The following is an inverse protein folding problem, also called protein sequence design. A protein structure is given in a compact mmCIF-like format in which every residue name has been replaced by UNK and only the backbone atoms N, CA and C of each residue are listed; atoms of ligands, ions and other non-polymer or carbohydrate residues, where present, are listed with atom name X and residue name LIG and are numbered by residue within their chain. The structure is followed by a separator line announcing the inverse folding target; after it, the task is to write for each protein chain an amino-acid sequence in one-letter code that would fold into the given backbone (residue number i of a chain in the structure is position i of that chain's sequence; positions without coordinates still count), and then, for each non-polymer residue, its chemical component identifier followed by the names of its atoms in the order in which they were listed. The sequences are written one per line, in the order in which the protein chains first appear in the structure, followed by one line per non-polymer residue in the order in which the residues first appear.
data_IF_440432335965
#
_entry.id   IF_440432335965
#
_cell.length_a   1.000
_cell.length_b   1.000
_cell.length_c   1.000
_cell.angle_alpha   90.00
_cell.angle_beta   90.00
_cell.angle_gamma   90.00
#
_symmetry.space_group_name_H-M   'P 1'
#
loop_
_entity.id
_entity.type
_entity.pdbx_description
1 polymer ?
#
# COMPACT_ATOMS: atom_id res chain seq x y z
N UNK A 1 -16.69 -38.19 97.45
CA UNK A 1 -16.42 -36.51 97.41
C UNK A 1 -17.34 -35.77 97.28
N UNK A 2 -18.29 -34.89 97.61
CA UNK A 2 -18.74 -33.56 97.11
C UNK A 2 -19.13 -33.58 95.53
N UNK A 3 -20.84 -33.79 95.33
CA UNK A 3 -22.08 -32.89 95.73
C UNK A 3 -22.07 -31.88 94.31
N UNK A 4 -23.54 -31.94 94.60
CA UNK A 4 -24.45 -31.71 92.96
C UNK A 4 -23.91 -30.33 92.78
N UNK A 5 -24.78 -29.90 91.42
CA UNK A 5 -25.84 -28.66 91.04
C UNK A 5 -25.98 -28.51 89.62
N UNK A 6 -26.87 -29.18 89.22
CA UNK A 6 -27.69 -28.72 88.33
C UNK A 6 -28.29 -26.40 88.18
N UNK A 7 -27.80 -26.63 86.84
CA UNK A 7 -28.53 -24.98 85.99
C UNK A 7 -28.90 -25.77 84.44
N UNK A 8 -29.84 -24.98 84.13
CA UNK A 8 -30.38 -24.63 82.99
C UNK A 8 -30.49 -23.24 82.68
N UNK A 9 -30.03 -22.67 81.32
CA UNK A 9 -29.84 -21.64 81.19
C UNK A 9 -30.63 -21.33 79.72
N UNK A 10 -31.75 -21.24 79.13
CA UNK A 10 -32.73 -21.07 77.95
C UNK A 10 -31.81 -19.13 77.12
N UNK A 11 -31.56 -19.39 76.50
CA UNK A 11 -31.93 -17.86 75.52
C UNK A 11 -31.91 -18.33 74.16
N UNK A 12 -33.01 -17.56 73.60
CA UNK A 12 -33.72 -17.10 72.54
C UNK A 12 -32.83 -16.23 71.28
N UNK A 13 -33.64 -16.64 70.37
CA UNK A 13 -32.87 -16.76 68.76
C UNK A 13 -32.73 -15.09 68.31
N UNK A 14 -31.73 -14.87 68.07
CA UNK A 14 -31.03 -13.74 67.00
C UNK A 14 -31.28 -14.23 65.38
N UNK A 15 -32.52 -14.12 65.12
CA UNK A 15 -32.60 -14.08 63.33
C UNK A 15 -31.73 -12.52 62.68
N UNK A 16 -30.62 -12.76 62.46
CA UNK A 16 -29.64 -11.58 61.67
C UNK A 16 -30.38 -11.54 60.02
N UNK A 17 -31.36 -11.04 59.65
CA UNK A 17 -31.53 -10.81 58.24
C UNK A 17 -30.60 -10.10 57.87
N UNK A 18 -29.79 -10.89 56.59
CA UNK A 18 -28.55 -10.07 56.05
C UNK A 18 -29.40 -9.99 54.48
N UNK A 19 -29.92 -8.69 54.29
CA UNK A 19 -30.13 -8.31 53.20
C UNK A 19 -29.18 -7.93 51.93
N UNK A 20 -29.04 -9.26 51.30
CA UNK A 20 -28.29 -9.14 50.17
C UNK A 20 -28.86 -8.55 49.19
N UNK A 21 -28.52 -7.20 48.72
CA UNK A 21 -29.09 -6.76 47.34
C UNK A 21 -28.20 -7.04 46.37
N UNK A 22 -29.09 -8.04 45.59
CA UNK A 22 -28.90 -8.48 43.95
C UNK A 22 -28.03 -7.24 43.41
N UNK A 23 -27.07 -7.48 42.78
CA UNK A 23 -26.99 -6.59 41.74
C UNK A 23 -26.84 -7.10 40.53
N UNK A 24 -27.66 -6.55 39.29
CA UNK A 24 -27.76 -7.71 38.42
C UNK A 24 -26.27 -6.99 37.55
N UNK A 25 -25.50 -8.14 37.55
CA UNK A 25 -24.22 -8.14 36.56
C UNK A 25 -24.65 -8.46 34.70
N UNK A 26 -25.52 -7.49 34.41
CA UNK A 26 -25.25 -7.01 32.56
C UNK A 26 -24.15 -6.94 32.48
N UNK A 27 -23.22 -8.33 32.05
CA UNK A 27 -22.65 -8.14 31.47
C UNK A 27 -22.66 -7.86 29.96
N UNK A 28 -21.99 -6.64 29.54
CA UNK A 28 -22.38 -5.53 28.55
C UNK A 28 -21.04 -6.43 27.66
N UNK A 29 -21.86 -7.23 27.18
CA UNK A 29 -21.15 -7.68 25.62
C UNK A 29 -20.96 -6.33 25.17
N UNK A 30 -19.32 -5.78 24.96
CA UNK A 30 -18.83 -4.69 24.39
C UNK A 30 -18.77 -5.32 22.83
N UNK A 31 -20.16 -4.72 22.14
CA UNK A 31 -19.96 -5.32 20.64
C UNK A 31 -18.99 -4.11 20.19
N UNK A 32 -17.79 -4.65 19.88
CA UNK A 32 -16.55 -4.03 18.96
C UNK A 32 -17.27 -3.55 18.02
N UNK A 33 -17.19 -2.33 17.86
CA UNK A 33 -17.80 -1.57 16.83
C UNK A 33 -17.12 -1.91 15.74
N UNK A 34 -17.69 -2.87 14.28
CA UNK A 34 -16.61 -3.18 13.46
C UNK A 34 -16.56 -2.21 12.73
N UNK A 35 -15.16 -1.95 12.66
CA UNK A 35 -14.56 -0.67 12.04
C UNK A 35 -14.99 -0.70 10.63
N UNK A 36 -15.23 0.34 9.86
CA UNK A 36 -15.46 0.41 8.37
C UNK A 36 -13.95 0.47 7.95
N UNK A 37 -13.82 -0.61 6.49
CA UNK A 37 -13.60 -0.89 5.72
C UNK A 37 -12.19 0.45 5.23
N UNK A 38 -11.65 0.65 5.08
CA UNK A 38 -10.50 1.59 4.96
C UNK A 38 -9.96 2.60 6.01
N UNK A 39 -10.81 2.70 7.23
CA UNK A 39 -10.53 3.23 8.33
C UNK A 39 -9.14 3.29 9.22
N UNK A 40 -8.78 1.58 9.57
CA UNK A 40 -7.40 1.11 9.37
C UNK A 40 -7.06 0.76 8.32
N UNK A 41 -5.37 0.73 8.78
CA UNK A 41 -4.56 0.18 7.93
C UNK A 41 -4.54 -1.51 8.17
N UNK A 42 -5.24 -1.93 9.30
CA UNK A 42 -5.19 -3.14 9.66
C UNK A 42 -7.07 -3.92 9.08
N UNK A 43 -7.58 -3.09 8.67
CA UNK A 43 -9.05 -3.19 8.19
C UNK A 43 -8.93 -2.26 6.70
N UNK A 44 -7.84 -2.39 5.42
CA UNK A 44 -8.26 -1.41 4.48
C UNK A 44 -9.30 -2.00 3.70
N UNK A 45 -9.82 -1.02 2.57
CA UNK A 45 -10.50 -1.15 1.40
C UNK A 45 -9.65 -1.93 0.28
N UNK A 46 -9.85 -3.10 0.38
CA UNK A 46 -9.61 -4.24 -0.61
C UNK A 46 -9.72 -3.94 -1.82
N UNK A 47 -8.51 -4.05 -2.87
CA UNK A 47 -9.11 -4.17 -4.57
C UNK A 47 -8.24 -4.59 -5.28
N UNK A 48 -8.88 -5.12 -6.90
CA UNK A 48 -8.03 -5.05 -7.76
C UNK A 48 -8.09 -3.68 -9.01
N UNK A 49 -6.59 -3.51 -9.44
CA UNK A 49 -6.54 -2.50 -10.18
C UNK A 49 -6.91 -3.25 -11.74
N UNK A 50 -7.47 -2.03 -12.71
CA UNK A 50 -7.48 -2.39 -13.71
C UNK A 50 -6.80 -1.69 -14.92
N UNK A 51 -5.76 -2.46 -15.84
CA UNK A 51 -4.96 -1.98 -16.44
C UNK A 51 -5.68 -1.94 -17.77
N UNK A 52 -5.54 -0.88 -18.46
CA UNK A 52 -6.33 -0.25 -19.84
C UNK A 52 -5.11 -0.13 -20.56
N UNK A 53 -4.33 -0.27 -20.79
CA UNK A 53 -3.61 -0.29 -21.74
C UNK A 53 -1.60 -0.31 -21.92
N UNK A 54 -1.26 0.86 -21.62
CA UNK A 54 0.34 0.92 -21.79
C UNK A 54 1.00 1.34 -19.65
N UNK A 55 -0.63 1.60 -19.32
CA UNK A 55 -0.32 1.44 -17.74
C UNK A 55 -0.13 -0.08 -17.23
N UNK A 56 0.30 -0.88 -18.26
CA UNK A 56 0.59 -2.31 -17.69
C UNK A 56 2.24 -2.13 -17.19
N UNK A 57 3.12 -1.22 -18.26
CA UNK A 57 4.35 -1.42 -17.93
C UNK A 57 4.46 -0.17 -16.55
N UNK A 58 3.72 0.51 -15.91
CA UNK A 58 3.77 0.91 -14.47
C UNK A 58 3.32 0.28 -13.61
N UNK A 59 1.99 -0.92 -14.23
CA UNK A 59 1.95 -1.57 -12.93
C UNK A 59 2.87 -2.36 -12.58
N UNK A 60 3.62 -2.88 -13.63
CA UNK A 60 4.85 -4.24 -14.05
C UNK A 60 5.74 -3.84 -12.48
N UNK A 61 6.46 -2.53 -12.46
CA UNK A 61 6.86 -2.03 -12.07
C UNK A 61 6.82 -1.68 -10.45
N UNK A 62 5.26 -1.41 -9.90
CA UNK A 62 4.73 -1.40 -8.76
C UNK A 62 4.70 -2.74 -7.99
N UNK A 63 4.05 -3.79 -8.78
CA UNK A 63 4.46 -5.30 -8.28
C UNK A 63 5.25 -6.01 -8.71
N UNK A 64 6.40 -5.23 -9.35
CA UNK A 64 8.14 -6.25 -8.87
C UNK A 64 8.33 -5.53 -7.47
N UNK A 65 8.52 -3.60 -7.05
CA UNK A 65 8.61 -3.13 -5.90
C UNK A 65 7.75 -4.23 -4.86
N UNK A 66 6.18 -4.73 -5.06
CA UNK A 66 5.91 -5.09 -3.95
C UNK A 66 6.56 -6.61 -3.61
N UNK A 67 6.90 -7.19 -5.08
CA UNK A 67 6.63 -8.97 -4.84
C UNK A 67 8.39 -8.76 -4.20
N UNK A 68 8.97 -8.24 -4.78
CA UNK A 68 10.71 -8.30 -4.94
C UNK A 68 11.36 -7.48 -3.92
N UNK A 69 10.84 -6.20 -3.93
CA UNK A 69 11.63 -5.09 -3.00
C UNK A 69 10.89 -5.01 -1.49
N UNK A 70 9.69 -5.53 -1.52
CA UNK A 70 9.18 -5.69 -0.07
C UNK A 70 8.00 -4.49 0.29
N UNK A 71 7.99 -3.40 -0.64
CA UNK A 71 7.35 -2.46 -0.55
C UNK A 71 5.66 -2.63 -0.15
N UNK A 72 5.18 -1.96 0.41
CA UNK A 72 3.74 -1.90 0.83
C UNK A 72 2.88 -2.01 -0.36
N UNK A 73 2.06 -3.33 0.02
CA UNK A 73 0.66 -3.46 -1.16
C UNK A 73 -0.49 -2.86 -0.18
N UNK A 74 -0.49 -2.19 1.22
CA UNK A 74 -1.37 -1.90 1.94
C UNK A 74 -1.08 -0.21 1.93
N UNK A 75 -1.87 0.99 1.46
CA UNK A 75 -1.15 2.29 1.48
C UNK A 75 -2.62 3.81 1.98
N UNK A 76 -2.07 4.50 2.30
CA UNK A 76 -2.98 5.72 2.89
C UNK A 76 -3.30 6.54 1.61
N UNK A 77 -4.27 6.36 1.35
CA UNK A 77 -4.52 7.30 -0.12
C UNK A 77 -3.99 9.27 0.74
N UNK A 78 -3.88 10.21 -0.04
CA UNK A 78 -3.03 11.54 0.52
C UNK A 78 -3.83 12.40 -0.36
N UNK A 79 -3.87 13.57 -0.22
CA UNK A 79 -4.36 14.92 -1.04
C UNK A 79 -3.39 15.03 -2.27
N UNK A 80 -3.67 16.24 -3.08
CA UNK A 80 -2.96 16.64 -3.82
C UNK A 80 -1.50 17.50 -3.56
N UNK A 81 -1.97 17.94 -2.34
CA UNK A 81 -0.83 18.89 -2.09
C UNK A 81 0.48 18.37 -1.38
N UNK A 82 0.41 17.53 -0.08
CA UNK A 82 1.21 15.98 0.17
C UNK A 82 1.74 15.90 -1.12
N UNK A 83 1.01 15.01 -1.68
CA UNK A 83 1.51 14.11 -2.97
C UNK A 83 2.67 14.88 -3.88
N UNK A 84 1.87 16.58 -4.06
CA UNK A 84 3.23 17.44 -4.87
C UNK A 84 4.97 17.41 -4.01
N UNK A 85 4.51 17.05 -2.79
CA UNK A 85 5.96 17.24 -1.42
C UNK A 85 6.42 15.93 -1.71
N UNK A 86 5.24 14.63 -1.94
CA UNK A 86 6.43 13.53 -2.18
C UNK A 86 7.46 13.41 -3.24
N UNK A 87 7.18 14.04 -4.82
CA UNK A 87 7.87 14.44 -5.92
C UNK A 87 9.40 15.45 -5.74
N UNK A 88 9.46 16.16 -4.53
CA UNK A 88 10.02 16.84 -4.69
C UNK A 88 11.27 16.41 -4.18
N UNK A 89 12.76 17.17 -4.76
CA UNK A 89 14.10 16.84 -4.51
C UNK A 89 14.51 17.24 -3.06
N UNK A 90 13.94 18.18 -2.22
CA UNK A 90 14.17 17.96 -0.79
C UNK A 90 13.51 17.12 0.05
N UNK A 91 12.48 16.82 -0.26
CA UNK A 91 11.58 16.06 0.50
C UNK A 91 10.84 14.15 0.05
N UNK A 92 11.12 14.11 -1.09
CA UNK A 92 10.21 13.20 -1.64
C UNK A 92 11.54 12.30 -2.87
N UNK A 93 10.48 11.47 -3.64
CA UNK A 93 11.07 10.25 -4.44
C UNK A 93 12.39 11.46 -5.84
N UNK A 94 12.30 13.20 -5.21
CA UNK A 94 12.83 13.70 -6.34
C UNK A 94 12.74 13.90 -7.90
N UNK A 95 10.94 12.72 -8.72
CA UNK A 95 10.88 13.19 -9.70
C UNK A 95 10.26 14.02 -10.13
N UNK A 96 10.75 15.33 -9.68
CA UNK A 96 10.32 16.59 -10.31
C UNK A 96 11.55 16.95 -10.96
N UNK A 97 12.87 16.24 -10.83
CA UNK A 97 13.88 16.55 -11.42
C UNK A 97 14.08 15.68 -13.05
N UNK A 98 12.94 15.28 -13.51
CA UNK A 98 12.92 14.12 -14.42
C UNK A 98 13.96 13.41 -14.90
N UNK A 99 14.38 12.72 -13.86
CA UNK A 99 15.86 12.05 -13.92
C UNK A 99 15.87 11.14 -15.36
N UNK A 100 14.31 10.82 -15.92
CA UNK A 100 14.69 9.79 -16.92
C UNK A 100 15.08 10.35 -18.51
N UNK A 101 14.49 11.92 -18.45
CA UNK A 101 14.55 12.28 -19.36
C UNK A 101 16.13 13.00 -20.10
N UNK A 102 17.42 12.65 -19.20
CA UNK A 102 18.48 12.76 -19.42
C UNK A 102 19.15 11.78 -18.25
N UNK A 103 19.17 10.27 -18.09
CA UNK A 103 19.60 9.21 -17.54
C UNK A 103 21.17 9.70 -17.11
N UNK A 104 21.91 10.16 -18.18
CA UNK A 104 23.52 10.18 -17.91
C UNK A 104 23.80 10.92 -17.03
N UNK A 105 23.20 12.46 -17.20
CA UNK A 105 23.03 13.53 -16.28
C UNK A 105 23.26 13.29 -14.81
N UNK A 106 22.17 12.01 -14.54
CA UNK A 106 22.45 11.71 -13.29
C UNK A 106 23.04 10.38 -12.95
N UNK A 107 23.75 10.17 -13.42
CA UNK A 107 24.50 8.85 -13.66
C UNK A 107 23.47 7.14 -13.44
N UNK A 108 22.53 7.31 -14.21
CA UNK A 108 21.60 6.41 -14.82
C UNK A 108 21.88 5.46 -15.42
N UNK A 109 22.08 4.33 -15.44
CA UNK A 109 21.87 3.60 -16.75
C UNK A 109 20.77 4.06 -17.94
N UNK A 110 21.09 4.46 -19.09
CA UNK A 110 19.53 5.02 -20.08
C UNK A 110 18.96 3.25 -20.39
N UNK A 111 17.67 3.75 -20.01
CA UNK A 111 16.66 2.48 -20.66
C UNK A 111 16.99 2.13 -22.03
N UNK A 112 16.67 0.94 -22.28
CA UNK A 112 16.59 1.01 -23.94
C UNK A 112 15.25 1.10 -24.88
N UNK A 113 15.90 1.45 -26.53
CA UNK A 113 15.51 1.87 -27.55
C UNK A 113 13.89 1.57 -26.87
N UNK A 114 12.72 2.18 -27.23
CA UNK A 114 11.25 1.97 -27.01
C UNK A 114 10.91 1.79 -28.17
N UNK A 115 9.88 0.51 -28.48
CA UNK A 115 9.50 -0.34 -29.18
C UNK A 115 8.21 0.10 -29.49
N UNK A 116 7.52 -0.89 -30.62
CA UNK A 116 5.72 -0.46 -31.16
C UNK A 116 5.07 -0.36 -30.01
N UNK A 117 5.47 -1.50 -28.84
CA UNK A 117 4.15 -1.09 -27.82
C UNK A 117 4.37 0.23 -26.84
N UNK A 118 5.51 0.96 -26.99
CA UNK A 118 5.19 2.00 -26.26
C UNK A 118 5.24 3.14 -26.97
N UNK A 119 4.72 2.98 -28.63
CA UNK A 119 4.39 3.54 -29.55
C UNK A 119 5.35 4.49 -30.18
N UNK A 120 6.79 3.90 -29.96
CA UNK A 120 7.96 4.35 -30.39
C UNK A 120 8.18 5.58 -29.22
N UNK A 121 7.67 5.97 -28.30
CA UNK A 121 8.28 7.12 -27.12
C UNK A 121 8.82 6.64 -26.16
N UNK A 122 9.59 7.56 -25.86
CA UNK A 122 11.04 7.89 -24.94
C UNK A 122 10.52 7.62 -23.72
N UNK A 123 11.27 6.84 -23.15
CA UNK A 123 10.85 6.17 -21.20
C UNK A 123 11.29 7.49 -20.80
N UNK A 124 10.32 8.53 -20.89
CA UNK A 124 11.36 9.83 -20.14
C UNK A 124 10.42 10.49 -19.13
N UNK A 125 9.34 9.50 -18.63
CA UNK A 125 8.32 9.92 -16.98
C UNK A 125 8.77 9.07 -16.11
N UNK A 126 8.81 9.18 -14.71
CA UNK A 126 9.04 8.68 -14.01
C UNK A 126 7.92 8.38 -13.01
N UNK A 127 8.06 6.96 -13.27
CA UNK A 127 6.87 5.53 -13.03
C UNK A 127 7.63 5.71 -10.75
N UNK A 128 6.40 5.70 -10.08
CA UNK A 128 7.36 5.70 -8.55
C UNK A 128 6.09 4.86 -7.91
N UNK A 129 7.06 3.83 -6.95
CA UNK A 129 5.84 2.87 -6.23
C UNK A 129 6.87 3.27 -4.59
N UNK A 130 6.52 3.46 -3.43
CA UNK A 130 4.64 3.65 -3.59
C UNK A 130 4.39 4.96 -3.89
N UNK A 131 2.83 4.96 -4.57
CA UNK A 131 2.48 6.21 -5.19
C UNK A 131 2.97 7.36 -4.41
N UNK A 132 3.52 8.32 -5.07
CA UNK A 132 3.19 10.22 -4.53
C UNK A 132 2.19 10.20 -4.04
N UNK A 133 0.71 9.95 -4.55
CA UNK A 133 -0.49 9.93 -4.18
C UNK A 133 -0.63 9.48 -2.97
N UNK A 134 0.10 8.62 -2.09
CA UNK A 134 0.40 7.41 -0.99
C UNK A 134 1.12 8.09 0.33
N UNK A 135 0.82 8.11 1.37
CA UNK A 135 1.32 8.23 2.75
C UNK A 135 2.60 7.68 2.31
N UNK A 136 2.62 6.53 1.98
CA UNK A 136 4.12 5.91 1.90
C UNK A 136 4.88 6.11 0.42
N UNK A 137 4.50 6.96 -0.37
CA UNK A 137 5.22 7.41 -1.31
C UNK A 137 6.04 8.44 -0.97
N UNK A 138 7.08 8.80 -1.97
CA UNK A 138 8.21 9.77 -1.82
C UNK A 138 9.54 9.68 -1.79
N UNK A 139 10.11 10.02 -0.45
CA UNK A 139 11.50 9.56 -0.03
C UNK A 139 11.28 7.62 0.27
N UNK A 140 12.52 7.33 -0.51
CA UNK A 140 12.29 5.77 -0.97
C UNK A 140 11.67 5.00 -1.86
N UNK A 141 10.72 5.81 -2.71
CA UNK A 141 10.09 5.49 -3.85
C UNK A 141 10.95 5.24 -4.58
N UNK A 142 10.33 3.79 -5.28
CA UNK A 142 11.36 3.31 -6.68
C UNK A 142 10.94 3.62 -7.51
N UNK A 143 11.69 4.35 -8.63
CA UNK A 143 11.49 4.92 -9.81
C UNK A 143 12.03 4.22 -11.09
N UNK A 144 11.35 3.84 -12.09
CA UNK A 144 11.38 3.76 -13.22
C UNK A 144 10.85 4.51 -14.37
N UNK A 145 11.70 4.25 -15.38
CA UNK A 145 11.41 5.61 -16.86
C UNK A 145 10.55 4.24 -17.54
N UNK A 146 9.40 5.50 -17.96
CA UNK A 146 8.23 4.64 -18.62
C UNK A 146 7.40 6.14 -19.82
N UNK A 147 6.60 5.46 -20.37
CA UNK A 147 6.77 6.72 -21.44
C UNK A 147 5.73 7.27 -20.74
N UNK A 148 5.02 8.64 -21.55
CA UNK A 148 4.21 9.69 -20.65
C UNK A 148 2.98 9.34 -20.84
N UNK A 149 2.77 8.79 -22.03
CA UNK A 149 1.32 7.60 -21.75
C UNK A 149 1.10 6.61 -20.88
N UNK A 150 1.91 5.91 -20.41
CA UNK A 150 1.61 5.04 -19.74
C UNK A 150 0.98 5.90 -18.73
N UNK A 151 2.53 6.72 -18.03
CA UNK A 151 2.15 7.50 -16.72
C UNK A 151 0.40 8.20 -16.88
N UNK A 152 -0.23 8.31 -17.55
CA UNK A 152 -1.54 9.25 -17.74
C UNK A 152 -2.13 8.18 -17.82
N UNK A 153 -2.38 6.81 -18.57
CA UNK A 153 -3.13 5.90 -18.00
C UNK A 153 -3.00 5.61 -16.52
N UNK A 154 -1.96 5.13 -16.32
CA UNK A 154 -1.82 4.99 -14.73
C UNK A 154 -2.42 5.32 -13.85
N UNK A 155 -2.34 7.18 -14.31
CA UNK A 155 -3.24 7.77 -13.60
C UNK A 155 -4.99 7.86 -13.46
N UNK A 156 -5.26 7.38 -14.88
CA UNK A 156 -6.52 7.44 -15.22
C UNK A 156 -7.06 6.12 -14.36
N UNK A 157 -6.53 5.27 -14.54
CA UNK A 157 -6.60 4.21 -13.65
C UNK A 157 -6.52 3.87 -12.22
N UNK A 158 -5.99 4.54 -11.73
CA UNK A 158 -5.71 4.79 -10.04
C UNK A 158 -6.69 5.75 -9.70
N UNK A 159 -7.66 6.64 -10.74
CA UNK A 159 -8.83 7.22 -10.04
C UNK A 159 -9.70 6.81 -10.57
N UNK A 160 -9.72 5.67 -11.57
CA UNK A 160 -11.13 4.87 -11.32
C UNK A 160 -11.10 3.91 -10.28
N UNK A 161 -10.33 3.60 -10.10
CA UNK A 161 -9.87 2.64 -8.34
C UNK A 161 -10.55 3.48 -7.59
N UNK A 162 -9.69 4.57 -7.35
CA UNK A 162 -10.50 5.32 -5.90
C UNK A 162 -11.88 5.96 -5.95
N UNK A 163 -11.93 6.01 -7.04
CA UNK A 163 -13.72 6.29 -7.19
C UNK A 163 -14.64 5.21 -6.95
N UNK A 164 -14.23 3.68 -7.53
CA UNK A 164 -15.14 2.50 -7.84
C UNK A 164 -15.11 1.81 -6.03
N UNK A 165 -13.92 1.88 -5.32
CA UNK A 165 -13.57 1.95 -4.02
C UNK A 165 -14.22 2.96 -2.95
N UNK A 166 -14.34 3.78 -3.52
CA UNK A 166 -14.98 5.29 -2.40
C UNK A 166 -13.60 5.32 -1.61
N UNK A 167 -12.32 5.48 -2.37
CA UNK A 167 -11.27 5.68 -1.35
C UNK A 167 -10.95 7.02 -1.48
N UNK A 168 -10.87 7.73 -0.03
CA UNK A 168 -10.70 9.22 0.20
C UNK A 168 -9.28 9.63 0.55
N UNK A 169 -9.10 10.80 0.49
CA UNK A 169 -8.06 11.30 0.74
C UNK A 169 -8.13 11.42 2.30
N UNK A 170 -6.72 11.18 2.55
CA UNK A 170 -6.62 11.42 4.34
C UNK A 170 -6.30 12.79 4.66
N UNK A 171 -7.31 13.89 5.27
CA UNK A 171 -7.28 14.94 5.76
C UNK A 171 -5.80 15.19 6.29
N UNK A 172 -5.25 15.96 6.47
CA UNK A 172 -4.07 16.39 7.38
C UNK A 172 -4.61 17.34 8.64
N UNK A 173 -5.68 18.22 8.34
CA UNK A 173 -6.14 19.51 8.70
C UNK A 173 -7.40 18.79 9.62
N UNK A 174 -8.22 17.79 9.59
CA UNK A 174 -9.03 17.33 10.28
C UNK A 174 -8.55 15.66 10.74
N UNK A 175 -7.89 15.26 9.97
CA UNK A 175 -7.16 13.91 11.22
C UNK A 175 -7.84 13.17 10.50
N UNK A 176 -9.20 13.08 9.17
CA UNK A 176 -10.08 12.03 9.19
C UNK A 176 -9.22 11.12 8.28
N UNK A 177 -9.69 9.61 8.96
CA UNK A 177 -8.93 8.81 8.07
C UNK A 177 -9.98 7.69 7.84
N UNK A 178 -11.08 7.84 7.74
CA UNK A 178 -12.15 7.14 7.21
C UNK A 178 -12.03 6.84 5.46
N UNK A 179 -12.13 5.98 5.72
CA UNK A 179 -12.09 5.11 4.10
C UNK A 179 -10.65 5.72 3.25
N UNK A 180 -9.60 6.13 4.13
CA UNK A 180 -8.34 6.70 3.39
C UNK A 180 -7.19 4.96 3.35
N UNK A 181 -7.41 4.40 3.96
CA UNK A 181 -6.62 3.20 3.60
C UNK A 181 -7.26 2.16 2.89
N UNK A 182 -5.98 1.46 1.93
CA UNK A 182 -6.44 0.67 0.36
C UNK A 182 -5.68 -0.73 0.62
N UNK A 183 -6.26 -1.55 0.10
CA UNK A 183 -4.50 -2.37 -0.30
C UNK A 183 -5.26 -2.97 -1.70
N UNK A 184 -3.82 -3.05 -2.49
CA UNK A 184 -3.70 -3.87 -3.61
C UNK A 184 -3.90 -5.22 -3.62
N UNK A 185 -5.11 -5.72 -4.26
CA UNK A 185 -5.03 -7.06 -3.86
C UNK A 185 -4.97 -7.86 -4.98
N UNK A 186 -5.06 -7.16 -6.64
CA UNK A 186 -3.79 -7.89 -7.85
C UNK A 186 -4.04 -6.85 -8.65
N UNK A 187 -4.04 -7.06 -9.92
CA UNK A 187 -4.44 -6.65 -11.03
C UNK A 187 -4.76 -7.61 -12.14
N UNK A 188 -6.09 -6.63 -13.06
CA UNK A 188 -6.22 -7.22 -14.65
C UNK A 188 -6.76 -6.25 -15.40
N UNK A 189 -6.52 -6.88 -16.87
CA UNK A 189 -6.83 -6.71 -18.00
C UNK A 189 -8.27 -5.63 -17.83
N UNK A 190 -8.74 -4.48 -18.08
CA UNK A 190 -9.68 -4.32 -18.88
C UNK A 190 -10.65 -4.85 -19.92
N UNK A 191 -12.23 -5.65 -19.38
CA UNK A 191 -12.84 -6.25 -20.53
C UNK A 191 -12.46 -5.05 -21.60
N UNK A 192 -12.57 -5.38 -22.66
CA UNK A 192 -13.09 -4.75 -24.36
C UNK A 192 -11.15 -4.15 -24.71
N UNK A 193 -9.91 -4.05 -23.95
CA UNK A 193 -8.90 -3.73 -24.36
C UNK A 193 -8.20 -4.62 -24.52
N UNK A 194 -6.94 -4.37 -25.43
CA UNK A 194 -5.78 -5.08 -25.94
C UNK A 194 -4.46 -5.02 -24.78
N UNK A 195 -5.06 -4.29 -23.11
CA UNK A 195 -4.43 -4.33 -22.04
C UNK A 195 -3.75 -6.16 -21.87
N UNK A 196 -2.63 -6.43 -21.23
CA UNK A 196 -2.41 -7.65 -20.84
C UNK A 196 -1.72 -7.52 -19.47
N UNK A 197 -1.63 -8.21 -18.07
CA UNK A 197 -1.10 -8.07 -16.99
C UNK A 197 0.33 -8.52 -17.70
N UNK A 198 1.26 -7.61 -17.11
CA UNK A 198 2.46 -7.69 -16.94
C UNK A 198 2.81 -9.01 -16.25
N UNK A 199 4.33 -9.53 -16.51
CA UNK A 199 4.98 -10.70 -15.57
C UNK A 199 5.10 -10.60 -14.65
N UNK A 200 5.89 -9.48 -13.84
CA UNK A 200 5.66 -8.98 -12.42
C UNK A 200 4.16 -9.32 -11.91
N UNK A 201 3.78 -8.39 -12.40
CA UNK A 201 1.73 -8.49 -11.83
C UNK A 201 1.58 -9.90 -12.04
N UNK A 202 1.86 -11.00 -12.82
CA UNK A 202 0.94 -12.27 -13.31
C UNK A 202 1.46 -12.91 -11.97
N UNK A 203 2.68 -12.73 -11.42
CA UNK A 203 3.56 -13.36 -10.59
C UNK A 203 2.86 -12.69 -8.99
N UNK A 204 2.52 -11.69 -9.05
CA UNK A 204 2.07 -11.10 -7.72
C UNK A 204 0.63 -11.62 -7.60
N UNK A 205 -0.41 -11.37 -8.50
CA UNK A 205 -1.72 -11.73 -8.67
C UNK A 205 -1.75 -13.59 -8.22
N UNK A 206 -0.60 -14.45 -8.89
CA UNK A 206 -0.42 -15.93 -8.31
C UNK A 206 0.06 -15.94 -6.80
N UNK A 207 0.28 -14.50 -6.02
CA UNK A 207 0.93 -14.73 -5.00
C UNK A 207 2.30 -15.52 -4.33
N UNK A 208 2.87 -15.93 -5.83
CA UNK A 208 3.89 -16.82 -6.16
C UNK A 208 4.69 -15.91 -6.72
N UNK A 209 6.24 -15.31 -6.10
CA UNK A 209 7.10 -14.96 -6.94
C UNK A 209 8.23 -15.74 -7.46
N UNK A 210 7.96 -17.34 -7.53
CA UNK A 210 9.02 -18.05 -8.07
C UNK A 210 10.51 -17.51 -8.32
N UNK A 211 10.97 -17.59 -9.55
CA UNK A 211 11.98 -17.40 -9.33
C UNK A 211 12.12 -15.61 -10.32
N UNK A 212 10.91 -15.21 -10.23
CA UNK A 212 10.68 -13.46 -11.15
C UNK A 212 11.79 -12.63 -10.21
N UNK A 213 12.00 -12.70 -8.97
CA UNK A 213 12.86 -11.65 -8.04
C UNK A 213 14.46 -12.06 -8.56
N UNK A 214 14.66 -13.20 -8.81
CA UNK A 214 16.18 -13.75 -8.97
C UNK A 214 16.96 -12.86 -9.82
N UNK A 215 17.72 -12.82 -9.54
CA UNK A 215 19.21 -11.91 -10.11
C UNK A 215 19.52 -12.34 -11.13
N UNK A 216 19.79 -13.38 -11.42
CA UNK A 216 19.94 -14.35 -13.21
C UNK A 216 18.55 -14.48 -13.72
N UNK A 217 17.67 -14.23 -13.24
CA UNK A 217 16.14 -14.20 -13.82
C UNK A 217 15.65 -13.06 -14.89
N UNK A 218 15.64 -13.26 -16.43
CA UNK A 218 15.34 -11.81 -17.02
C UNK A 218 13.69 -12.14 -17.02
N UNK A 219 13.36 -11.23 -16.60
CA UNK A 219 11.74 -10.82 -16.63
C UNK A 219 10.85 -9.96 -17.79
N UNK A 220 10.87 -9.95 -18.83
CA UNK A 220 10.66 -9.34 -19.84
C UNK A 220 9.06 -8.85 -19.90
N UNK A 221 8.70 -7.98 -20.39
CA UNK A 221 7.44 -7.68 -20.62
C UNK A 221 7.20 -6.83 -21.96
N UNK A 222 6.23 -7.00 -22.68
CA UNK A 222 5.38 -6.29 -23.99
C UNK A 222 6.68 -5.21 -24.08
N UNK A 223 6.96 -4.05 -23.26
CA UNK A 223 7.48 -3.18 -23.48
C UNK A 223 9.31 -3.21 -23.59
N UNK A 224 9.49 -4.63 -23.65
CA UNK A 224 10.55 -5.28 -24.36
C UNK A 224 11.97 -4.87 -23.45
N UNK A 225 11.70 -4.76 -21.91
CA UNK A 225 12.94 -4.81 -21.71
C UNK A 225 12.48 -5.46 -19.56
N UNK A 226 13.44 -5.75 -18.78
CA UNK A 226 13.36 -6.10 -17.66
C UNK A 226 13.26 -4.95 -16.73
N UNK A 227 11.80 -4.43 -15.80
CA UNK A 227 11.94 -3.02 -15.24
C UNK A 227 12.64 -3.40 -14.28
N UNK A 228 13.23 -4.07 -13.18
CA UNK A 228 13.98 -4.36 -12.69
C UNK A 228 15.56 -3.92 -12.78
N UNK A 229 16.04 -3.95 -14.17
CA UNK A 229 17.04 -3.89 -14.59
C UNK A 229 17.40 -2.11 -14.81
N UNK A 230 16.53 -1.38 -14.39
CA UNK A 230 16.70 0.10 -14.59
C UNK A 230 15.46 0.93 -13.25
N UNK A 231 15.66 0.07 -12.35
CA UNK A 231 14.98 0.43 -11.23
C UNK A 231 15.87 1.67 -10.17
N UNK A 232 15.38 2.55 -9.87
CA UNK A 232 16.37 3.90 -8.94
C UNK A 232 15.57 4.24 -7.42
N UNK A 233 16.79 4.77 -7.04
CA UNK A 233 15.92 5.57 -5.63
C UNK A 233 16.96 6.42 -5.21
N UNK A 234 15.94 7.80 -5.16
CA UNK A 234 16.85 8.93 -4.48
C UNK A 234 17.40 9.17 -3.54
N UNK A 235 18.79 9.09 -3.57
CA UNK A 235 19.07 9.16 -2.09
C UNK A 235 20.17 10.31 -0.95
N UNK A 236 19.06 11.00 -0.61
CA UNK A 236 19.21 12.18 0.09
C UNK A 236 20.33 12.38 0.72
N UNK A 237 20.72 11.67 0.68
CA UNK A 237 22.58 11.92 1.72
C UNK A 237 23.39 12.06 0.70
N UNK A 238 23.81 11.66 -0.62
CA UNK A 238 24.49 11.88 -1.67
C UNK A 238 23.88 12.47 -3.12
N UNK A 239 22.98 12.75 -2.62
CA UNK A 239 21.76 13.56 -3.81
C UNK A 239 21.61 12.91 -5.32
N UNK A 240 22.08 11.68 -5.42
CA UNK A 240 22.06 11.05 -6.61
C UNK A 240 21.06 10.15 -6.57
N UNK A 241 21.12 9.39 -7.56
CA UNK A 241 19.99 8.02 -7.92
C UNK A 241 20.61 6.91 -7.86
N UNK A 242 20.33 6.05 -6.95
CA UNK A 242 20.90 5.00 -6.14
C UNK A 242 20.33 3.41 -7.37
N UNK A 243 21.02 2.91 -7.97
CA UNK A 243 20.54 1.44 -8.39
C UNK A 243 19.95 0.74 -7.29
N UNK A 244 18.77 -0.06 -7.43
CA UNK A 244 18.10 -0.75 -6.43
C UNK A 244 17.69 -1.99 -7.15
N UNK A 245 17.94 -2.13 -8.48
CA UNK A 245 17.48 -3.10 -9.20
C UNK A 245 17.89 -4.88 -8.83
N UNK A 246 17.73 -5.70 -9.68
CA UNK A 246 18.81 -7.05 -9.61
C UNK A 246 19.69 -7.47 -9.91
#
# INVERSE_FOLDING_TARGET
MKLSFAISFALLPILGVQNAAAIPAVDSVSLKVRSTPGDSRGNPIRGEIEIRGEDALTYDVDCWAMLCKGMPTTMQKIGKKPANVNRQVMKGSAANKQPFKDPGKYGMKPSPPTNLWGGHKGWVSAEEFPFASTRDGGKSAILVGVTVNSQQEQKWSLRQFYQKNKIQSYNRQTKKQDGTWFQITGFRARPGTTAKVGPYCRAFNTKKPGNVCSAGTKVIGDWGFDVAEYAYVYNHSTKKFDYVGK
#
